data_IF_480320130608
#
_entry.id   IF_480320130608
#
_cell.length_a   1.000
_cell.length_b   1.000
_cell.length_c   1.000
_cell.angle_alpha   90.00
_cell.angle_beta   90.00
_cell.angle_gamma   90.00
#
_symmetry.space_group_name_H-M   'P 1'
#
loop_
_entity.id
_entity.type
_entity.pdbx_description
1 polymer ?
#
# COMPACT_ATOMS: atom_id res chain seq x y z
N UNK A 1 -19.39 -5.12 -3.62
CA UNK A 1 -18.88 -5.04 -2.41
C UNK A 1 -17.35 -3.64 -2.86
N UNK A 2 -17.19 -2.55 -3.10
CA UNK A 2 -16.65 -1.21 -3.30
C UNK A 2 -15.74 -1.24 -2.11
N UNK A 3 -15.00 -1.43 -2.16
CA UNK A 3 -13.90 -1.38 -1.35
C UNK A 3 -13.82 0.25 -0.99
N UNK A 4 -13.55 0.50 0.44
CA UNK A 4 -13.30 2.03 0.93
C UNK A 4 -12.53 1.85 2.04
N UNK A 5 -10.99 3.10 1.52
CA UNK A 5 -10.43 3.09 2.87
C UNK A 5 -10.91 4.04 3.57
N UNK A 6 -11.24 3.54 5.29
CA UNK A 6 -11.52 4.39 6.19
C UNK A 6 -10.01 5.18 6.29
N UNK A 7 -10.64 6.72 6.48
CA UNK A 7 -9.33 7.60 6.36
C UNK A 7 -9.91 8.41 8.14
N UNK A 8 -9.09 8.06 8.82
CA UNK A 8 -8.76 8.21 10.14
C UNK A 8 -8.48 10.01 10.19
N UNK A 9 -8.96 10.72 10.96
CA UNK A 9 -8.78 12.19 10.91
C UNK A 9 -7.84 12.24 12.36
N UNK A 10 -6.50 13.18 11.94
CA UNK A 10 -6.14 13.86 13.11
C UNK A 10 -5.56 13.33 14.30
N UNK A 11 -3.73 12.63 14.13
CA UNK A 11 -3.23 13.11 15.42
C UNK A 11 -2.03 13.74 15.38
N UNK A 12 -1.72 14.36 16.13
CA UNK A 12 -0.61 15.33 16.20
C UNK A 12 0.88 14.64 16.25
N UNK A 13 1.96 15.06 15.28
CA UNK A 13 2.62 14.46 15.23
C UNK A 13 3.97 15.08 16.87
N UNK A 14 4.41 13.83 16.95
CA UNK A 14 5.51 14.33 18.63
C UNK A 14 6.82 14.64 17.75
N UNK A 15 7.10 15.39 18.69
CA UNK A 15 8.54 16.21 18.40
C UNK A 15 10.01 15.44 19.34
N UNK A 16 10.27 15.17 17.94
CA UNK A 16 12.08 14.24 18.30
C UNK A 16 13.55 15.09 18.81
N UNK A 17 13.50 14.83 19.98
CA UNK A 17 14.53 15.31 20.99
C UNK A 17 16.16 15.32 19.85
N UNK A 18 16.49 16.44 20.20
CA UNK A 18 18.21 16.72 19.54
C UNK A 18 18.81 15.78 19.99
N UNK A 19 19.55 14.52 19.88
CA UNK A 19 20.76 14.03 20.00
C UNK A 19 21.75 14.40 20.14
N UNK A 20 22.93 14.52 21.02
CA UNK A 20 24.05 15.16 21.14
C UNK A 20 24.73 13.93 20.77
N UNK A 21 25.77 14.08 19.83
CA UNK A 21 26.89 13.09 19.50
C UNK A 21 28.32 13.71 19.55
N UNK A 22 28.86 12.91 20.66
CA UNK A 22 30.51 13.09 20.75
C UNK A 22 31.66 12.29 19.73
N UNK A 23 32.38 12.65 19.15
CA UNK A 23 33.41 12.04 18.55
C UNK A 23 34.22 10.54 19.11
N UNK A 24 34.61 9.80 18.03
CA UNK A 24 35.31 8.85 18.17
C UNK A 24 35.67 7.83 16.91
N UNK A 25 36.77 8.37 16.62
CA UNK A 25 37.24 8.41 15.12
C UNK A 25 37.90 6.62 15.56
N UNK A 26 37.61 5.49 14.78
CA UNK A 26 39.06 4.76 13.86
C UNK A 26 39.23 4.44 12.83
N UNK A 27 39.80 4.37 11.99
CA UNK A 27 40.50 4.50 10.99
C UNK A 27 40.48 3.12 10.03
N UNK A 28 40.03 2.67 9.02
CA UNK A 28 40.66 1.37 8.51
C UNK A 28 40.44 1.99 6.61
N UNK A 29 41.10 1.83 5.97
CA UNK A 29 41.53 2.31 4.65
C UNK A 29 41.30 2.26 3.11
N UNK A 30 40.90 3.44 2.57
CA UNK A 30 40.06 3.33 1.56
C UNK A 30 40.72 3.20 0.03
N UNK A 31 40.05 1.96 -0.53
CA UNK A 31 40.05 1.57 -2.15
C UNK A 31 39.09 2.36 -2.81
N UNK A 32 39.75 3.75 -3.66
CA UNK A 32 38.82 3.64 -4.88
C UNK A 32 37.51 3.60 -5.00
N UNK A 33 36.97 4.27 -6.22
CA UNK A 33 35.73 4.98 -6.08
C UNK A 33 35.24 4.49 -7.52
N UNK A 34 34.15 3.46 -7.58
CA UNK A 34 33.45 3.40 -8.45
C UNK A 34 32.09 4.11 -8.33
N UNK A 35 31.95 5.23 -9.09
CA UNK A 35 31.14 6.17 -9.79
C UNK A 35 29.85 5.89 -9.76
N UNK A 36 29.12 5.69 -8.72
CA UNK A 36 27.63 5.48 -8.77
C UNK A 36 26.62 6.55 -8.55
N UNK A 37 27.00 7.75 -9.38
CA UNK A 37 26.11 8.52 -8.63
C UNK A 37 24.37 8.63 -9.23
N UNK A 38 23.38 9.20 -8.73
CA UNK A 38 22.15 9.49 -8.56
C UNK A 38 21.50 7.82 -8.79
N UNK A 39 20.29 7.51 -8.13
CA UNK A 39 19.57 8.22 -7.66
C UNK A 39 19.42 7.07 -6.44
N UNK A 40 19.47 7.44 -5.04
CA UNK A 40 19.29 6.72 -3.57
C UNK A 40 18.03 7.66 -3.23
N UNK A 41 17.00 7.82 -3.57
CA UNK A 41 15.55 8.29 -3.11
C UNK A 41 15.33 7.04 -2.08
N UNK A 42 15.82 7.43 -0.95
CA UNK A 42 15.48 6.58 0.36
C UNK A 42 13.99 6.11 0.11
N UNK A 43 13.70 4.62 0.05
CA UNK A 43 11.78 4.46 0.04
C UNK A 43 11.18 4.97 1.05
N UNK A 44 11.63 5.28 2.19
CA UNK A 44 10.93 5.89 3.12
C UNK A 44 10.21 8.02 2.72
N UNK A 45 11.24 8.15 2.28
CA UNK A 45 10.98 9.68 1.73
C UNK A 45 10.16 9.43 0.67
N UNK A 46 10.29 8.95 -0.39
CA UNK A 46 9.15 8.77 -1.46
C UNK A 46 7.86 8.46 -1.08
N UNK A 47 8.15 7.56 -0.06
CA UNK A 47 6.43 7.34 0.78
C UNK A 47 5.88 8.41 1.63
N UNK A 48 6.68 8.97 2.24
CA UNK A 48 6.85 10.32 2.70
C UNK A 48 5.58 11.51 2.16
N UNK A 49 6.94 11.54 0.83
CA UNK A 49 6.44 12.59 -0.49
C UNK A 49 4.99 11.79 -1.45
N UNK A 50 4.41 10.57 -1.09
CA UNK A 50 3.52 10.21 -1.60
C UNK A 50 1.81 11.01 -1.49
N UNK A 51 1.69 11.50 -0.26
CA UNK A 51 0.16 12.12 -0.12
C UNK A 51 0.06 13.12 -1.13
N UNK A 52 1.35 13.90 -1.09
CA UNK A 52 1.20 15.38 -1.39
C UNK A 52 1.40 15.04 -3.11
N UNK A 53 2.16 14.22 -3.63
CA UNK A 53 2.14 13.86 -5.30
C UNK A 53 0.94 13.40 -5.77
N UNK A 54 0.07 12.48 -4.98
CA UNK A 54 -1.65 11.77 -4.96
C UNK A 54 -2.18 13.25 -5.23
N UNK A 55 -2.06 14.57 -4.02
CA UNK A 55 -3.15 15.23 -4.09
C UNK A 55 -2.51 16.56 -5.06
N UNK A 56 -1.52 16.66 -6.12
CA UNK A 56 -0.67 17.60 -7.10
C UNK A 56 -1.10 16.67 -8.74
N UNK A 57 -1.47 15.37 -8.44
CA UNK A 57 -2.26 14.68 -9.33
C UNK A 57 -3.39 14.11 -9.37
N UNK A 58 -3.75 14.81 -8.45
CA UNK A 58 -5.54 14.60 -8.24
C UNK A 58 -6.69 14.66 -9.05
N UNK A 59 -6.34 15.89 -9.71
CA UNK A 59 -7.54 16.62 -10.95
C UNK A 59 -6.95 15.70 -12.31
N UNK A 60 -5.89 15.55 -12.38
CA UNK A 60 -4.96 14.99 -13.65
C UNK A 60 -5.63 13.45 -13.65
N UNK A 61 -5.68 12.65 -12.66
CA UNK A 61 -5.88 11.57 -12.13
C UNK A 61 -7.70 11.27 -12.59
N UNK A 62 -8.25 11.99 -11.84
CA UNK A 62 -9.53 12.39 -11.96
C UNK A 62 -10.08 12.22 -13.52
N UNK A 63 -9.72 13.16 -13.67
CA UNK A 63 -9.94 13.51 -15.77
C UNK A 63 -9.38 11.71 -16.08
N UNK A 64 -8.57 11.63 -16.09
CA UNK A 64 -8.17 10.23 -16.88
C UNK A 64 -8.64 9.26 -16.61
N UNK A 65 -8.68 9.31 -14.96
CA UNK A 65 -9.84 7.27 -14.73
C UNK A 65 -11.41 7.84 -15.30
N UNK A 66 -12.27 9.31 -15.72
CA UNK A 66 -13.25 9.18 -15.79
C UNK A 66 -12.97 9.23 -17.46
N UNK A 67 -12.30 9.41 -18.34
CA UNK A 67 -12.24 9.21 -19.37
C UNK A 67 -12.41 8.10 -19.75
N UNK A 68 -11.26 7.20 -18.89
CA UNK A 68 -10.99 5.77 -18.85
C UNK A 68 -12.10 4.63 -18.53
N UNK A 69 -12.95 5.12 -17.89
CA UNK A 69 -14.19 4.60 -17.55
C UNK A 69 -15.15 4.78 -18.80
N UNK A 70 -15.75 5.78 -19.17
CA UNK A 70 -16.37 5.86 -20.74
C UNK A 70 -15.86 5.63 -21.74
N UNK A 71 -14.55 5.12 -22.06
CA UNK A 71 -14.10 4.30 -23.38
C UNK A 71 -12.79 3.82 -22.75
N UNK A 72 -12.99 2.14 -22.08
CA UNK A 72 -11.84 1.59 -21.97
C UNK A 72 -11.24 0.75 -23.27
N UNK A 73 -10.31 0.95 -23.20
CA UNK A 73 -9.15 0.03 -24.42
C UNK A 73 -9.42 -1.46 -24.29
N UNK A 74 -9.46 -1.96 -25.14
CA UNK A 74 -10.09 -3.45 -25.52
C UNK A 74 -8.63 -4.32 -24.61
N UNK A 75 -7.98 -3.81 -24.99
CA UNK A 75 -6.84 -4.51 -24.00
C UNK A 75 -6.16 -3.82 -22.47
N UNK A 76 -6.94 -3.18 -22.38
CA UNK A 76 -6.61 -2.46 -20.62
C UNK A 76 -6.37 -3.64 -19.87
N UNK A 77 -7.21 -4.24 -19.63
CA UNK A 77 -7.16 -5.02 -18.45
C UNK A 77 -5.42 -5.99 -18.79
N UNK A 78 -5.61 -6.59 -19.78
CA UNK A 78 -3.84 -7.01 -20.25
C UNK A 78 -2.81 -6.24 -20.21
N UNK A 79 -3.39 -4.57 -20.42
CA UNK A 79 -1.51 -3.78 -20.30
C UNK A 79 -1.33 -3.57 -18.83
N UNK A 80 -2.85 -3.66 -17.61
CA UNK A 80 -2.65 -3.65 -16.48
C UNK A 80 -2.15 -4.58 -15.63
N UNK A 81 -2.06 -5.55 -16.35
CA UNK A 81 -1.24 -7.30 -15.73
C UNK A 81 -0.01 -6.54 -16.02
N UNK A 82 0.26 -6.48 -17.48
CA UNK A 82 1.83 -6.02 -17.67
C UNK A 82 2.63 -4.94 -16.71
N UNK A 83 1.94 -3.88 -16.77
CA UNK A 83 2.06 -2.77 -15.88
C UNK A 83 2.40 -3.54 -14.27
N UNK A 84 1.61 -4.27 -13.73
CA UNK A 84 1.62 -4.94 -12.39
C UNK A 84 2.62 -5.50 -12.30
N UNK A 85 2.74 -6.87 -13.52
CA UNK A 85 3.80 -7.57 -12.95
C UNK A 85 5.67 -7.19 -13.43
N UNK A 86 5.31 -5.67 -14.03
CA UNK A 86 6.69 -4.86 -14.04
C UNK A 86 7.06 -3.91 -12.82
N UNK A 87 6.40 -3.81 -11.88
CA UNK A 87 6.33 -2.74 -10.84
C UNK A 87 6.45 -3.66 -10.01
N UNK A 88 5.80 -4.76 -9.55
CA UNK A 88 6.20 -5.92 -8.55
C UNK A 88 7.59 -6.72 -8.43
N UNK A 89 8.05 -6.97 -9.76
CA UNK A 89 9.43 -7.26 -9.63
C UNK A 89 10.42 -6.74 -9.21
N UNK A 90 10.30 -5.33 -9.53
CA UNK A 90 11.23 -4.36 -8.34
C UNK A 90 10.70 -3.62 -7.11
N UNK A 91 9.43 -3.98 -6.52
CA UNK A 91 8.86 -3.39 -5.58
C UNK A 91 8.42 -4.45 -4.56
N UNK A 92 9.03 -4.58 -3.73
CA UNK A 92 8.86 -5.93 -2.06
C UNK A 92 7.99 -4.87 -1.53
N UNK A 93 6.71 -5.35 -0.92
CA UNK A 93 5.89 -5.13 -0.02
C UNK A 93 5.95 -4.97 1.23
N UNK A 94 7.70 -6.15 1.90
CA UNK A 94 8.03 -6.50 2.92
C UNK A 94 8.96 -5.27 2.94
N UNK A 95 9.52 -4.69 2.39
CA UNK A 95 10.62 -3.23 2.15
C UNK A 95 9.80 -2.38 2.61
N UNK A 96 7.83 -1.89 2.49
CA UNK A 96 8.08 -0.69 3.08
C UNK A 96 6.56 -0.99 4.22
N UNK A 97 5.78 -2.03 4.00
CA UNK A 97 4.38 -2.14 4.85
C UNK A 97 4.16 -1.02 5.02
N UNK A 98 3.29 -0.08 4.02
CA UNK A 98 3.16 1.36 4.47
C UNK A 98 1.39 1.10 4.91
N UNK A 99 0.79 0.11 3.69
CA UNK A 99 -0.44 -0.26 3.87
C UNK A 99 -0.78 -0.85 5.08
N UNK A 100 0.02 -1.68 5.25
CA UNK A 100 0.18 -2.40 7.17
C UNK A 100 0.05 -1.43 8.39
N UNK A 101 0.59 -0.25 7.93
CA UNK A 101 1.00 0.81 9.37
C UNK A 101 0.24 1.52 8.76
N UNK A 102 -0.36 2.08 7.57
CA UNK A 102 -1.38 3.19 7.61
C UNK A 102 -3.22 2.85 7.79
N UNK A 103 -3.44 1.83 7.16
CA UNK A 103 -4.85 1.59 6.32
C UNK A 103 -5.42 0.55 7.43
N UNK A 104 -4.91 -0.48 7.26
CA UNK A 104 -5.76 -2.20 7.59
C UNK A 104 -6.29 -2.58 6.37
N UNK A 105 -6.68 -3.92 6.90
CA UNK A 105 -7.92 -4.67 5.52
C UNK A 105 -8.56 -4.54 6.35
N UNK A 106 -9.77 -4.96 5.16
CA UNK A 106 -10.88 -5.15 5.34
C UNK A 106 -11.31 -6.79 5.20
N UNK A 107 -11.96 -7.32 6.72
CA UNK A 107 -12.25 -8.91 6.29
C UNK A 107 -13.67 -9.46 6.08
N UNK A 108 -13.23 -9.93 5.19
CA UNK A 108 -14.61 -11.12 4.77
C UNK A 108 -14.98 -12.45 5.72
N UNK A 109 -16.13 -12.83 5.83
CA UNK A 109 -16.32 -14.19 6.57
C UNK A 109 -15.83 -15.22 6.52
N UNK A 110 -14.65 -14.82 5.13
CA UNK A 110 -14.23 -16.50 4.55
C UNK A 110 -12.70 -16.08 5.12
N UNK A 111 -12.02 -14.76 5.11
CA UNK A 111 -10.87 -14.66 5.84
C UNK A 111 -10.71 -15.06 7.44
N UNK A 112 -12.44 -14.25 8.19
CA UNK A 112 -12.22 -14.62 9.47
C UNK A 112 -12.34 -16.46 9.80
N UNK A 113 -13.08 -17.13 8.99
CA UNK A 113 -13.17 -18.50 9.33
C UNK A 113 -11.70 -18.80 8.98
N UNK A 114 -11.02 -18.60 8.24
CA UNK A 114 -9.52 -19.24 7.69
C UNK A 114 -8.76 -18.54 8.59
N UNK A 115 -8.58 -17.79 8.82
CA UNK A 115 -7.29 -16.94 9.77
C UNK A 115 -7.90 -17.31 11.65
N UNK A 116 -8.85 -17.60 11.74
CA UNK A 116 -9.40 -18.32 13.31
C UNK A 116 -9.02 -19.80 13.33
N UNK A 117 -9.07 -20.46 11.98
CA UNK A 117 -8.73 -22.10 12.49
C UNK A 117 -6.80 -21.62 12.53
N UNK A 118 -6.35 -21.17 11.97
CA UNK A 118 -5.08 -20.62 11.79
C UNK A 118 -4.21 -20.17 13.52
N UNK A 119 -5.13 -19.47 14.05
CA UNK A 119 -5.32 -19.16 15.25
C UNK A 119 -5.56 -20.67 16.79
N UNK A 120 -6.24 -21.76 15.90
CA UNK A 120 -7.12 -22.58 16.40
C UNK A 120 -8.17 -21.84 17.46
N UNK A 121 -8.93 -20.83 17.30
CA UNK A 121 -10.09 -19.89 17.89
C UNK A 121 -11.57 -20.28 16.87
N UNK A 122 -12.43 -20.23 17.73
CA UNK A 122 -14.09 -19.95 17.04
C UNK A 122 -13.93 -18.78 16.21
N UNK A 123 -14.52 -18.46 15.08
CA UNK A 123 -14.96 -17.05 14.50
C UNK A 123 -14.80 -16.46 15.45
N UNK A 124 -15.89 -16.35 16.21
CA UNK A 124 -16.81 -14.99 17.36
C UNK A 124 -15.86 -15.03 18.06
N UNK A 125 -14.59 -15.76 18.39
CA UNK A 125 -13.50 -15.33 19.39
C UNK A 125 -11.86 -14.16 18.93
N UNK A 126 -12.07 -14.78 17.38
CA UNK A 126 -11.15 -13.96 17.03
C UNK A 126 -11.70 -13.15 16.51
N UNK A 127 -12.97 -12.67 15.93
CA UNK A 127 -13.02 -11.14 15.68
C UNK A 127 -13.80 -9.99 17.27
N UNK A 128 -13.96 -10.72 18.41
CA UNK A 128 -13.87 -10.48 19.31
C UNK A 128 -12.64 -9.96 19.84
N UNK A 129 -11.59 -10.45 19.46
CA UNK A 129 -10.28 -10.45 19.96
C UNK A 129 -9.57 -8.87 18.84
N UNK A 130 -9.76 -9.80 17.32
CA UNK A 130 -8.83 -9.03 16.72
C UNK A 130 -9.41 -7.87 15.81
N UNK A 131 -10.90 -7.92 15.29
CA UNK A 131 -11.92 -6.86 14.84
C UNK A 131 -12.78 -6.33 15.39
N UNK A 132 -12.86 -5.10 14.57
CA UNK A 132 -14.42 -4.73 14.52
C UNK A 132 -15.30 -4.22 13.26
N UNK A 133 -16.80 -3.47 13.55
CA UNK A 133 -17.17 -3.41 12.86
C UNK A 133 -16.97 -1.48 12.62
N UNK A 134 -16.55 -0.76 11.17
CA UNK A 134 -16.71 0.40 11.22
C UNK A 134 -17.93 0.79 10.87
N UNK A 135 -18.16 2.26 10.02
CA UNK A 135 -19.41 3.05 9.95
C UNK A 135 -20.20 2.76 8.87
N UNK A 136 -19.34 1.78 7.83
CA UNK A 136 -19.98 0.70 6.96
C UNK A 136 -20.54 -0.27 6.71
N UNK A 137 -20.40 -0.51 8.46
CA UNK A 137 -20.58 -1.79 8.96
C UNK A 137 -19.44 -3.04 8.22
N UNK A 138 -18.61 -2.59 8.07
CA UNK A 138 -17.20 -3.71 7.31
C UNK A 138 -16.66 -4.23 8.73
N UNK A 139 -16.07 -5.76 8.50
CA UNK A 139 -15.18 -6.05 9.55
C UNK A 139 -13.47 -5.66 9.08
N UNK A 140 -12.98 -4.65 10.11
CA UNK A 140 -12.02 -4.05 9.85
C UNK A 140 -10.62 -4.51 11.28
N UNK A 141 -9.75 -4.03 11.17
CA UNK A 141 -8.53 -3.98 12.46
C UNK A 141 -9.56 -3.06 13.54
N UNK A 142 -9.04 -3.38 14.66
CA UNK A 142 -9.10 -2.26 15.97
C UNK A 142 -8.48 -1.41 15.75
N UNK A 143 -7.35 -1.40 15.36
CA UNK A 143 -6.35 -0.17 15.21
C UNK A 143 -5.11 -0.10 14.67
N UNK A 144 -4.18 1.03 13.89
CA UNK A 144 -3.18 0.55 13.09
C UNK A 144 -2.10 1.31 13.76
N UNK A 145 -1.02 0.69 13.46
CA UNK A 145 -0.24 -0.37 12.63
C UNK A 145 -1.32 -1.69 12.75
N UNK A 146 -1.07 -2.31 11.75
CA UNK A 146 -1.54 -3.71 11.81
C UNK A 146 -1.05 -4.92 12.95
N UNK A 147 -2.27 -5.33 13.64
CA UNK A 147 -1.94 -6.52 14.91
C UNK A 147 -1.16 -7.45 14.70
N UNK A 148 -1.21 -7.40 13.32
CA UNK A 148 -0.24 -8.84 12.88
C UNK A 148 1.17 -8.43 12.22
N UNK A 149 1.34 -7.20 12.28
CA UNK A 149 2.30 -6.71 11.20
C UNK A 149 3.76 -6.86 12.72
N UNK A 150 4.78 -7.35 12.21
CA UNK A 150 5.92 -7.75 12.59
C UNK A 150 7.10 -6.36 13.15
N UNK A 151 7.71 -6.33 13.83
CA UNK A 151 8.93 -4.97 13.57
C UNK A 151 10.02 -5.17 12.58
N UNK A 152 10.33 -6.16 11.69
CA UNK A 152 10.79 -6.45 10.46
C UNK A 152 9.77 -6.00 9.38
N UNK A 153 8.93 -6.00 9.58
CA UNK A 153 7.72 -5.78 8.48
C UNK A 153 7.19 -7.07 7.87
N UNK A 154 7.17 -7.70 8.59
CA UNK A 154 6.69 -9.47 8.23
C UNK A 154 5.08 -9.72 8.57
N UNK A 155 4.48 -10.29 8.05
CA UNK A 155 3.18 -10.75 9.08
C UNK A 155 3.13 -11.83 9.54
N UNK A 156 2.61 -11.89 10.29
CA UNK A 156 2.74 -13.17 11.07
C UNK A 156 1.82 -14.30 10.70
N UNK A 157 0.22 -13.81 9.66
CA UNK A 157 -0.47 -14.57 9.04
C UNK A 157 -0.37 -14.12 7.98
N UNK A 158 0.88 -13.76 7.07
CA UNK A 158 1.01 -13.70 5.56
C UNK A 158 0.41 -14.75 4.44
N UNK A 159 0.83 -16.27 5.07
CA UNK A 159 0.04 -17.61 4.20
C UNK A 159 -1.51 -17.06 4.44
N UNK A 160 -2.40 -16.72 5.54
CA UNK A 160 -3.52 -16.74 5.87
C UNK A 160 -3.68 -15.18 5.72
N UNK A 161 -3.37 -14.07 4.80
CA UNK A 161 -3.94 -13.02 5.03
C UNK A 161 -5.07 -12.75 4.51
N UNK A 162 -6.08 -11.15 4.70
CA UNK A 162 -6.89 -11.60 4.42
C UNK A 162 -6.85 -11.23 2.80
N UNK A 163 -8.18 -11.45 1.68
CA UNK A 163 -7.96 -11.19 0.91
C UNK A 163 -7.77 -10.05 0.15
N UNK A 164 -7.80 -8.83 0.94
CA UNK A 164 -7.85 -7.28 0.65
C UNK A 164 -6.04 -7.00 0.67
N UNK A 165 -5.75 -7.96 1.48
CA UNK A 165 -3.87 -7.70 1.28
C UNK A 165 -3.43 -8.34 0.35
N UNK A 166 -3.70 -10.04 0.26
CA UNK A 166 -3.38 -10.51 -0.98
C UNK A 166 -3.60 -10.01 -2.33
N UNK A 167 -4.68 -9.01 -2.49
CA UNK A 167 -4.82 -8.44 -3.96
C UNK A 167 -4.74 -6.50 -4.03
N UNK A 168 -3.96 -6.03 -2.45
CA UNK A 168 -3.89 -4.70 -2.60
C UNK A 168 -2.45 -4.39 -3.70
N UNK A 169 -2.42 -3.32 -4.52
CA UNK A 169 -3.06 -2.10 -4.54
C UNK A 169 -4.02 -2.40 -5.64
N UNK A 170 -4.52 -3.67 -5.93
CA UNK A 170 -5.95 -4.33 -6.94
C UNK A 170 -5.68 -3.62 -8.58
N UNK A 171 -4.33 -3.37 -8.85
CA UNK A 171 -3.74 -3.51 -10.00
C UNK A 171 -3.70 -4.25 -11.28
N UNK A 172 -4.09 -5.39 -10.95
CA UNK A 172 -4.23 -6.89 -11.64
C UNK A 172 -5.61 -7.63 -12.16
N UNK A 173 -6.16 -6.74 -11.65
CA UNK A 173 -7.51 -7.16 -11.06
C UNK A 173 -8.51 -6.71 -12.85
N UNK A 174 -9.04 -7.82 -12.93
CA UNK A 174 -10.19 -7.60 -14.46
C UNK A 174 -11.26 -6.72 -14.29
N UNK A 175 -11.86 -6.14 -15.42
CA UNK A 175 -12.48 -4.85 -15.51
C UNK A 175 -11.84 -3.27 -14.43
N UNK A 176 -10.48 -3.05 -14.56
CA UNK A 176 -9.62 -2.32 -13.67
C UNK A 176 -10.70 -1.08 -13.81
N UNK A 177 -11.25 -0.70 -14.82
CA UNK A 177 -11.67 1.04 -15.18
C UNK A 177 -12.80 0.87 -13.98
N UNK A 178 -13.40 0.04 -13.26
CA UNK A 178 -14.26 0.12 -12.52
C UNK A 178 -13.92 0.67 -11.13
N UNK A 179 -12.61 0.40 -10.72
CA UNK A 179 -12.01 0.84 -9.34
C UNK A 179 -11.34 2.23 -9.44
N UNK A 180 -11.41 2.92 -10.39
CA UNK A 180 -10.44 4.08 -10.61
C UNK A 180 -10.21 5.16 -9.42
N UNK A 181 -11.55 5.61 -9.41
CA UNK A 181 -11.79 5.88 -7.68
C UNK A 181 -11.24 5.20 -6.52
N UNK A 182 -11.48 4.34 -6.48
CA UNK A 182 -10.22 3.42 -5.16
C UNK A 182 -8.58 3.34 -5.50
N UNK A 183 -8.40 3.09 -6.94
CA UNK A 183 -6.78 3.32 -7.18
C UNK A 183 -6.35 4.70 -7.31
N UNK A 184 -7.19 5.92 -7.32
CA UNK A 184 -6.96 7.28 -7.05
C UNK A 184 -6.27 7.58 -5.39
N UNK A 185 -6.94 6.87 -5.04
CA UNK A 185 -6.94 7.03 -3.46
C UNK A 185 -5.60 5.95 -2.95
N UNK A 186 -5.61 4.74 -3.35
CA UNK A 186 -4.32 4.09 -3.72
C UNK A 186 -2.80 4.68 -3.53
N UNK A 187 -3.08 5.56 -5.01
CA UNK A 187 -1.78 6.44 -4.82
C UNK A 187 -1.25 7.39 -4.14
N UNK A 188 -2.09 7.50 -2.92
CA UNK A 188 -1.40 8.03 -1.81
C UNK A 188 -0.88 7.26 -1.01
N UNK A 189 -0.84 6.10 -0.83
CA UNK A 189 -0.70 5.03 0.81
C UNK A 189 0.46 4.00 -0.27
N UNK A 190 0.43 3.53 -1.05
CA UNK A 190 1.58 2.69 -2.11
C UNK A 190 2.21 2.98 -3.36
N UNK A 191 3.55 3.54 -3.18
CA UNK A 191 4.55 3.25 -4.10
C UNK A 191 4.61 2.78 -5.13
N UNK A 192 4.30 1.54 -5.09
CA UNK A 192 4.01 0.67 -6.66
C UNK A 192 2.37 1.03 -7.33
N UNK A 193 1.20 1.47 -6.41
CA UNK A 193 0.00 1.80 -6.96
C UNK A 193 0.35 3.32 -7.95
N UNK A 194 1.22 4.40 -7.14
CA UNK A 194 1.44 5.75 -7.66
C UNK A 194 2.46 5.45 -9.43
N UNK A 195 2.90 4.82 -9.15
CA UNK A 195 4.13 4.14 -10.59
C UNK A 195 3.09 3.78 -11.25
N UNK A 196 2.50 2.62 -10.72
CA UNK A 196 1.33 2.39 -12.11
C UNK A 196 0.28 2.96 -12.68
N UNK A 197 0.22 3.86 -11.86
CA UNK A 197 -0.98 4.64 -12.21
C UNK A 197 -0.48 5.85 -13.47
N UNK A 198 1.10 6.13 -13.14
CA UNK A 198 1.99 7.07 -13.85
C UNK A 198 2.19 6.53 -15.38
N UNK A 199 3.22 5.26 -15.03
CA UNK A 199 3.10 4.44 -16.06
C UNK A 199 1.72 4.50 -17.11
N UNK A 200 0.98 3.90 -16.64
CA UNK A 200 -0.62 4.16 -17.46
C UNK A 200 -1.43 4.97 -18.43
N UNK A 201 -1.08 5.87 -17.50
CA UNK A 201 -1.13 7.05 -18.55
C UNK A 201 -0.33 7.36 -19.56
N UNK A 202 1.26 6.93 -19.39
CA UNK A 202 1.97 7.22 -20.71
C UNK A 202 1.67 6.01 -21.72
N UNK A 203 1.23 4.97 -21.43
CA UNK A 203 0.84 3.62 -22.39
C UNK A 203 -0.19 4.34 -22.80
N UNK A 204 -1.34 4.69 -22.77
CA UNK A 204 -2.38 4.59 -22.44
C UNK A 204 -3.11 6.34 -23.37
N UNK A 205 -3.34 6.21 -24.44
CA UNK A 205 -3.81 7.62 -24.57
C UNK A 205 -5.64 7.20 -25.10
N UNK A 206 -5.71 8.71 -24.19
CA UNK A 206 -7.51 9.07 -24.16
C UNK A 206 -8.07 10.46 -24.70
#
# INVERSE_FOLDING_TARGET
MVWRIPIGRDQAIPTIPRARSAAGFSSYPLRGPKTYFCTFVHMQDFIAQLPQLAKDKHKENKKFFAKLKKKPPKNLDQTMQQLHDEEFQRTDCLDCANCCKTTGPLFTDKDVERIAKFFKLKPQQFEAQYLRRDEDGDLVLQSVPCTFLGADNYCSIYEVRPKACREYPHTDRKKFHQIGNLTVKNTAICPAAYNIVEKMKQHIKL
#
